data_IF_421441940042
#
_entry.id   IF_421441940042
#
_cell.length_a   1.000
_cell.length_b   1.000
_cell.length_c   1.000
_cell.angle_alpha   90.00
_cell.angle_beta   90.00
_cell.angle_gamma   90.00
#
_symmetry.space_group_name_H-M   'P 1'
#
loop_
_entity.id
_entity.type
_entity.pdbx_description
1 polymer ?
#
# COMPACT_ATOMS: atom_id res chain seq x y z
N UNK A 1 -35.53 -16.78 -48.84
CA UNK A 1 -35.52 -16.59 -47.63
C UNK A 1 -37.10 -16.43 -46.90
N UNK A 2 -37.29 -16.85 -45.47
CA UNK A 2 -38.50 -16.69 -45.08
C UNK A 2 -38.77 -14.82 -44.37
N UNK A 3 -39.78 -13.94 -44.95
CA UNK A 3 -39.98 -13.09 -44.04
C UNK A 3 -39.67 -13.11 -42.65
N UNK A 4 -39.90 -13.92 -42.26
CA UNK A 4 -39.48 -14.19 -40.72
C UNK A 4 -37.97 -13.75 -40.34
N UNK A 5 -37.25 -14.63 -40.86
CA UNK A 5 -36.04 -14.15 -41.43
C UNK A 5 -35.33 -12.96 -41.16
N UNK A 6 -35.94 -12.40 -42.44
CA UNK A 6 -35.52 -10.63 -42.85
C UNK A 6 -36.10 -10.18 -41.56
N UNK A 7 -37.06 -9.78 -40.91
CA UNK A 7 -37.46 -9.22 -39.47
C UNK A 7 -36.89 -9.63 -38.39
N UNK A 8 -36.25 -10.87 -38.28
CA UNK A 8 -35.38 -11.09 -37.37
C UNK A 8 -33.79 -10.39 -37.47
N UNK A 9 -33.29 -10.63 -38.45
CA UNK A 9 -32.23 -9.72 -38.96
C UNK A 9 -32.21 -8.46 -38.45
N UNK A 10 -33.34 -7.44 -39.01
CA UNK A 10 -33.54 -6.11 -39.08
C UNK A 10 -33.81 -5.71 -37.69
N UNK A 11 -34.40 -6.61 -36.82
CA UNK A 11 -34.55 -6.10 -34.95
C UNK A 11 -33.55 -6.53 -34.25
N UNK A 12 -32.23 -7.33 -34.84
CA UNK A 12 -31.10 -7.75 -34.48
C UNK A 12 -30.03 -6.43 -34.17
N UNK A 13 -30.05 -5.70 -36.17
CA UNK A 13 -29.34 -5.23 -36.37
C UNK A 13 -29.73 -3.64 -35.57
N UNK A 14 -30.84 -3.76 -35.22
CA UNK A 14 -31.57 -2.31 -34.64
C UNK A 14 -31.23 -2.34 -33.53
N UNK A 15 -31.12 -3.16 -32.65
CA UNK A 15 -30.33 -3.79 -31.01
C UNK A 15 -29.41 -3.36 -31.47
N UNK A 16 -28.31 -4.13 -32.07
CA UNK A 16 -26.60 -3.61 -32.11
C UNK A 16 -26.46 -2.45 -32.18
N UNK A 17 -26.97 -1.38 -32.96
CA UNK A 17 -26.82 -0.30 -33.14
C UNK A 17 -27.49 1.06 -32.25
N UNK A 18 -28.52 0.44 -31.42
CA UNK A 18 -28.78 1.04 -29.95
C UNK A 18 -27.70 0.56 -29.06
N UNK A 19 -27.45 -0.36 -29.47
CA UNK A 19 -26.43 -0.71 -28.04
C UNK A 19 -24.83 0.11 -28.45
N UNK A 20 -24.07 0.30 -29.85
CA UNK A 20 -23.53 0.88 -30.10
C UNK A 20 -23.14 2.15 -29.66
N UNK A 21 -24.59 3.02 -30.21
CA UNK A 21 -24.95 4.24 -29.70
C UNK A 21 -25.04 4.34 -28.14
N UNK A 22 -25.70 3.65 -27.82
CA UNK A 22 -25.43 3.84 -26.00
C UNK A 22 -24.17 3.72 -25.40
N UNK A 23 -23.06 2.96 -25.98
CA UNK A 23 -22.26 2.83 -25.48
C UNK A 23 -21.06 4.12 -26.16
N UNK A 24 -21.03 4.56 -27.37
CA UNK A 24 -20.60 5.82 -27.56
C UNK A 24 -20.79 7.04 -26.34
N UNK A 25 -22.40 7.10 -26.16
CA UNK A 25 -22.87 7.91 -25.52
C UNK A 25 -22.38 8.18 -23.92
N UNK A 26 -22.36 6.91 -24.04
CA UNK A 26 -21.56 6.77 -22.12
C UNK A 26 -20.39 7.41 -22.10
N UNK A 27 -19.39 6.72 -23.32
CA UNK A 27 -17.97 7.32 -23.49
C UNK A 27 -17.29 8.73 -23.51
N UNK A 28 -18.91 9.31 -24.05
CA UNK A 28 -18.82 10.85 -24.17
C UNK A 28 -19.22 11.69 -23.04
N UNK A 29 -20.40 10.93 -22.29
CA UNK A 29 -20.54 11.59 -20.94
C UNK A 29 -18.87 11.31 -19.78
N UNK A 30 -18.65 9.91 -19.72
CA UNK A 30 -18.11 9.58 -18.87
C UNK A 30 -16.43 10.06 -18.95
N UNK A 31 -15.78 10.67 -20.30
CA UNK A 31 -15.29 11.88 -20.64
C UNK A 31 -15.43 13.04 -20.52
N UNK A 32 -16.42 13.74 -20.43
CA UNK A 32 -16.86 15.40 -20.07
C UNK A 32 -16.83 14.72 -18.55
N UNK A 33 -17.62 13.66 -18.17
CA UNK A 33 -17.39 13.79 -16.63
C UNK A 33 -15.74 14.07 -15.88
N UNK A 34 -14.94 13.13 -16.57
CA UNK A 34 -14.08 13.16 -15.98
C UNK A 34 -13.06 14.43 -16.08
N UNK A 35 -12.89 15.02 -17.50
CA UNK A 35 -12.64 17.00 -17.72
C UNK A 35 -13.32 17.76 -16.71
N UNK A 36 -14.79 17.97 -16.16
CA UNK A 36 -15.18 18.45 -14.66
C UNK A 36 -14.14 18.05 -13.65
N UNK A 37 -13.81 17.07 -13.42
CA UNK A 37 -13.25 16.44 -12.22
C UNK A 37 -11.60 16.97 -11.97
N UNK A 38 -11.01 17.01 -13.06
CA UNK A 38 -9.67 17.37 -13.78
C UNK A 38 -9.70 19.11 -13.14
N UNK A 39 -11.16 19.58 -14.01
CA UNK A 39 -10.84 21.07 -13.85
C UNK A 39 -11.31 22.07 -12.04
N UNK A 40 -12.33 20.67 -11.68
CA UNK A 40 -12.73 21.03 -10.22
C UNK A 40 -11.58 21.42 -9.08
N UNK A 41 -10.25 19.85 -9.38
CA UNK A 41 -9.12 19.66 -8.86
C UNK A 41 -8.25 20.64 -8.88
N UNK A 42 -7.99 21.00 -10.27
CA UNK A 42 -7.05 22.31 -10.41
C UNK A 42 -7.12 23.23 -10.05
N UNK A 43 -8.70 23.89 -9.66
CA UNK A 43 -8.65 25.02 -9.15
C UNK A 43 -9.05 24.64 -7.20
N UNK A 44 -8.76 23.72 -7.10
CA UNK A 44 -8.32 23.21 -5.46
C UNK A 44 -7.03 23.96 -5.12
N UNK A 45 -6.74 24.91 -4.59
CA UNK A 45 -5.42 25.91 -3.89
C UNK A 45 -4.68 25.02 -3.14
N UNK A 46 -3.46 24.88 -3.51
CA UNK A 46 -2.72 24.47 -2.93
C UNK A 46 -2.62 23.95 -1.17
N UNK A 47 -2.66 25.09 -0.54
CA UNK A 47 -2.91 25.49 1.05
C UNK A 47 -3.94 24.14 1.46
N UNK A 48 -4.90 23.94 1.08
CA UNK A 48 -5.92 22.87 1.58
C UNK A 48 -5.73 21.62 1.43
N UNK A 49 -4.88 21.46 0.92
CA UNK A 49 -5.02 20.12 0.84
C UNK A 49 -3.41 19.79 1.89
N UNK A 50 -2.32 20.92 2.24
CA UNK A 50 -1.14 20.80 3.27
C UNK A 50 -1.63 20.44 4.22
N UNK A 51 -0.87 19.18 4.65
CA UNK A 51 -0.98 18.45 6.08
C UNK A 51 -1.15 19.30 6.97
N UNK A 52 -1.76 19.16 8.46
CA UNK A 52 -1.42 19.86 9.20
C UNK A 52 -0.03 19.80 9.95
N UNK A 53 0.55 21.19 9.84
CA UNK A 53 2.56 21.49 10.14
C UNK A 53 2.35 20.79 11.67
N UNK A 54 1.34 20.80 12.45
CA UNK A 54 1.49 20.12 14.22
C UNK A 54 0.54 18.96 14.37
N UNK A 55 0.93 18.25 13.05
CA UNK A 55 0.99 16.48 13.58
C UNK A 55 2.75 16.13 13.91
N UNK A 56 3.11 17.31 14.98
CA UNK A 56 4.62 16.86 15.76
C UNK A 56 4.23 15.58 16.28
N UNK A 57 5.13 14.48 15.94
CA UNK A 57 5.64 13.11 16.58
C UNK A 57 5.75 13.11 17.77
N UNK A 58 4.58 11.87 18.26
CA UNK A 58 4.36 12.21 19.60
C UNK A 58 5.95 11.89 20.46
N UNK A 59 6.76 12.94 20.78
CA UNK A 59 8.20 12.51 21.83
C UNK A 59 7.09 12.17 23.02
N UNK A 60 7.43 10.77 23.27
CA UNK A 60 7.39 9.91 24.79
C UNK A 60 7.83 10.86 25.76
N UNK A 61 7.02 12.11 26.28
CA UNK A 61 7.82 12.97 27.68
C UNK A 61 6.61 12.19 28.47
N UNK A 62 6.77 11.23 29.50
CA UNK A 62 6.09 10.86 30.58
C UNK A 62 5.92 11.79 31.75
N UNK A 63 4.12 12.04 31.57
CA UNK A 63 3.51 12.33 32.83
C UNK A 63 2.72 11.60 33.55
N UNK A 64 2.87 11.76 35.03
CA UNK A 64 2.07 10.50 36.15
C UNK A 64 0.50 10.70 35.78
N UNK A 65 -0.16 9.49 36.05
CA UNK A 65 -1.99 8.88 36.52
C UNK A 65 -2.75 9.76 37.50
N UNK A 66 -3.49 10.36 36.64
CA UNK A 66 -5.05 10.67 37.80
C UNK A 66 -6.10 9.53 37.40
N UNK A 67 -6.35 9.02 38.80
CA UNK A 67 -6.80 7.19 39.08
C UNK A 67 -8.60 7.66 38.66
N UNK A 68 -8.97 6.11 38.53
CA UNK A 68 -10.07 5.68 39.00
C UNK A 68 -11.50 5.54 38.34
N UNK A 69 -11.89 4.89 37.33
CA UNK A 69 -13.09 4.26 38.60
C UNK A 69 -13.43 2.70 37.23
N UNK A 70 -13.62 1.66 37.81
CA UNK A 70 -13.98 0.20 36.87
C UNK A 70 -15.54 0.01 36.43
N UNK A 71 -15.69 -0.24 35.54
CA UNK A 71 -17.05 -0.89 34.58
C UNK A 71 -16.58 -2.31 34.08
N UNK A 72 -17.69 -3.11 34.17
CA UNK A 72 -17.72 -4.61 35.03
C UNK A 72 -17.35 -5.64 33.57
N UNK A 73 -16.86 -6.64 33.98
CA UNK A 73 -16.67 -7.84 33.37
C UNK A 73 -17.65 -8.36 32.16
N UNK A 74 -17.60 -8.16 30.97
CA UNK A 74 -18.23 -9.17 30.54
C UNK A 74 -17.27 -9.99 29.73
N UNK A 75 -17.27 -11.64 29.95
CA UNK A 75 -17.36 -12.79 29.42
C UNK A 75 -17.26 -12.79 28.10
N UNK A 76 -16.32 -13.37 27.52
CA UNK A 76 -16.06 -14.32 26.47
C UNK A 76 -17.01 -15.52 26.15
N UNK A 77 -17.90 -15.03 24.70
CA UNK A 77 -18.50 -16.11 24.42
C UNK A 77 -17.90 -16.77 23.47
N UNK A 78 -17.49 -17.73 23.08
CA UNK A 78 -16.37 -18.48 22.23
C UNK A 78 -17.30 -18.88 21.07
N UNK A 79 -17.09 -18.28 19.91
CA UNK A 79 -17.79 -19.27 19.12
C UNK A 79 -17.18 -19.44 17.85
N UNK A 80 -16.79 -20.84 16.91
CA UNK A 80 -15.90 -20.48 16.30
C UNK A 80 -15.72 -20.68 15.13
N UNK A 81 -14.40 -20.23 14.07
CA UNK A 81 -14.19 -20.36 12.93
C UNK A 81 -14.53 -21.54 12.57
N UNK A 82 -14.83 -21.64 11.06
CA UNK A 82 -14.23 -22.83 9.82
C UNK A 82 -13.19 -22.49 8.94
N UNK A 83 -11.91 -23.37 9.38
CA UNK A 83 -11.21 -23.66 8.41
C UNK A 83 -11.63 -24.27 7.22
N UNK A 84 -11.05 -23.57 5.80
CA UNK A 84 -10.77 -24.48 4.75
C UNK A 84 -9.29 -24.60 4.31
N UNK A 85 -9.48 -25.61 4.38
CA UNK A 85 -7.82 -26.26 4.15
C UNK A 85 -7.22 -26.24 2.72
N UNK A 86 -5.58 -25.96 2.97
CA UNK A 86 -5.27 -25.51 1.52
C UNK A 86 -3.64 -27.07 1.34
N UNK A 87 -3.96 -27.40 0.39
CA UNK A 87 -3.01 -28.26 -0.45
C UNK A 87 -1.58 -28.20 -0.28
N UNK A 88 -0.98 -30.05 0.05
CA UNK A 88 0.37 -29.77 0.66
C UNK A 88 1.21 -29.46 -0.72
N UNK A 89 2.48 -28.80 -0.55
CA UNK A 89 3.76 -29.28 -1.42
C UNK A 89 5.16 -29.48 -0.39
N UNK A 90 5.30 -30.74 -0.21
CA UNK A 90 6.90 -30.93 0.41
C UNK A 90 7.50 -31.21 -0.30
N UNK A 91 8.98 -31.53 0.08
CA UNK A 91 9.93 -30.56 0.94
C UNK A 91 11.91 -30.30 0.29
N UNK A 92 12.53 -29.53 0.70
CA UNK A 92 13.96 -30.12 0.60
C UNK A 92 14.71 -29.93 1.65
N UNK A 93 16.09 -30.83 1.24
CA UNK A 93 16.67 -31.78 1.85
C UNK A 93 17.24 -30.80 3.40
N UNK A 94 17.53 -32.43 4.40
CA UNK A 94 18.12 -32.83 5.72
C UNK A 94 20.00 -32.07 4.86
N UNK A 95 20.35 -30.94 6.17
CA UNK A 95 21.54 -31.30 6.56
C UNK A 95 22.02 -31.69 7.87
N UNK A 96 22.78 -32.50 8.82
CA UNK A 96 22.88 -33.07 9.72
C UNK A 96 23.30 -32.30 10.71
N UNK A 97 22.99 -32.80 12.54
CA UNK A 97 23.62 -32.82 13.60
C UNK A 97 24.90 -33.11 13.77
N UNK A 98 25.46 -33.07 14.75
CA UNK A 98 25.33 -33.77 16.21
C UNK A 98 25.56 -33.11 17.06
N UNK A 99 25.21 -33.21 18.16
CA UNK A 99 25.72 -33.17 19.55
C UNK A 99 26.33 -34.11 20.43
N UNK A 100 27.27 -33.40 21.46
CA UNK A 100 27.60 -33.80 22.27
C UNK A 100 27.07 -33.26 23.81
N UNK A 101 27.10 -34.09 24.77
CA UNK A 101 26.31 -33.86 25.70
C UNK A 101 27.73 -33.78 26.81
N UNK A 102 27.54 -33.56 27.60
CA UNK A 102 28.67 -33.46 28.92
C UNK A 102 27.81 -34.26 30.49
N UNK A 103 28.69 -35.24 31.14
CA UNK A 103 28.41 -36.11 32.13
C UNK A 103 29.65 -36.61 33.02
N UNK A 104 30.00 -36.24 33.99
CA UNK A 104 30.63 -37.14 35.08
C UNK A 104 32.30 -36.26 35.41
N UNK A 105 31.57 -36.37 36.94
CA UNK A 105 32.79 -36.23 37.92
C UNK A 105 33.93 -36.62 38.32
N UNK A 106 35.12 -35.85 38.97
CA UNK A 106 35.66 -36.16 39.98
C UNK A 106 37.08 -35.69 40.59
N UNK A 107 37.01 -35.95 41.80
CA UNK A 107 37.80 -34.53 42.93
C UNK A 107 39.19 -34.99 43.05
N UNK A 108 39.79 -33.67 43.46
CA UNK A 108 41.08 -33.30 44.07
C UNK A 108 41.94 -34.44 45.32
N UNK A 109 43.00 -34.28 45.18
CA UNK A 109 43.68 -33.29 46.22
C UNK A 109 45.07 -32.37 46.30
N UNK A 110 45.04 -31.66 47.28
CA UNK A 110 46.52 -31.19 48.07
C UNK A 110 46.13 -29.74 48.87
N UNK A 111 46.26 -29.88 50.56
CA UNK A 111 47.33 -29.08 50.97
C UNK A 111 47.11 -27.52 51.47
N UNK A 112 47.21 -27.81 52.84
CA UNK A 112 47.42 -26.33 53.39
C UNK A 112 46.56 -26.07 54.70
N UNK A 113 47.27 -25.95 56.00
CA UNK A 113 46.46 -25.66 57.99
C UNK A 113 46.23 -24.51 57.90
N UNK A 114 45.30 -24.12 58.90
CA UNK A 114 45.32 -23.70 60.24
C UNK A 114 43.46 -23.55 60.40
N UNK A 115 43.70 -23.28 62.21
CA UNK A 115 42.12 -23.40 62.73
C UNK A 115 42.48 -22.35 63.54
N UNK A 116 41.26 -21.88 64.43
CA UNK A 116 39.88 -21.59 63.93
C UNK A 116 39.64 -19.89 64.48
N UNK A 117 38.66 -20.03 63.90
CA UNK A 117 37.71 -18.27 64.76
C UNK A 117 35.96 -18.29 63.99
N UNK A 118 35.53 -19.20 65.33
CA UNK A 118 33.77 -19.07 64.72
C UNK A 118 33.23 -17.84 64.98
N UNK A 119 33.25 -17.23 63.89
CA UNK A 119 32.11 -15.74 63.47
C UNK A 119 30.82 -16.02 63.41
N UNK A 120 30.09 -15.95 64.00
CA UNK A 120 28.42 -16.30 64.15
C UNK A 120 28.08 -15.97 62.79
N UNK A 121 27.09 -16.45 61.78
CA UNK A 121 26.76 -16.01 60.71
C UNK A 121 25.78 -15.00 60.68
N UNK A 122 26.40 -14.01 59.48
CA UNK A 122 25.67 -13.00 59.45
C UNK A 122 24.56 -13.33 58.78
N UNK A 123 23.00 -12.97 58.64
CA UNK A 123 21.86 -13.50 57.72
C UNK A 123 22.63 -12.42 56.36
N UNK A 124 22.85 -13.13 55.74
CA UNK A 124 22.26 -12.15 54.15
C UNK A 124 20.79 -12.11 53.89
N UNK A 125 20.64 -10.83 54.03
CA UNK A 125 19.14 -10.34 52.98
C UNK A 125 19.37 -11.12 52.17
N UNK A 126 17.93 -12.50 52.19
CA UNK A 126 17.21 -12.65 50.74
C UNK A 126 16.92 -11.75 49.43
N UNK A 127 17.68 -11.65 48.41
CA UNK A 127 17.28 -10.69 47.75
C UNK A 127 16.32 -10.85 46.84
N UNK A 128 14.74 -10.58 47.22
CA UNK A 128 13.82 -10.42 46.37
C UNK A 128 14.03 -10.41 45.31
N UNK A 129 14.01 -11.09 44.46
CA UNK A 129 13.66 -10.64 42.39
C UNK A 129 12.23 -10.23 42.31
N UNK A 130 12.70 -9.15 41.43
CA UNK A 130 11.84 -8.53 41.17
C UNK A 130 10.71 -9.08 40.57
N UNK A 131 9.13 -8.68 40.57
CA UNK A 131 8.33 -9.79 39.61
C UNK A 131 8.62 -8.90 38.48
N UNK A 132 8.55 -9.44 37.30
CA UNK A 132 8.54 -9.17 35.86
C UNK A 132 7.37 -8.01 35.82
N UNK A 133 7.25 -6.97 35.38
CA UNK A 133 6.46 -6.31 35.58
C UNK A 133 5.52 -6.45 33.78
N UNK A 134 4.28 -6.45 34.17
CA UNK A 134 3.59 -6.92 32.88
C UNK A 134 4.43 -5.79 31.36
N UNK A 135 4.51 -6.30 30.64
CA UNK A 135 4.95 -5.15 29.25
C UNK A 135 3.73 -4.88 28.87
N UNK A 136 3.70 -3.72 28.61
CA UNK A 136 2.19 -2.81 27.87
C UNK A 136 2.57 -2.99 26.99
N UNK A 137 1.33 -4.00 26.42
CA UNK A 137 0.92 -4.31 24.55
C UNK A 137 0.30 -2.97 24.27
N UNK A 138 1.49 -2.19 23.55
CA UNK A 138 0.73 -0.71 22.80
C UNK A 138 -0.63 -1.29 21.99
N UNK A 139 -1.59 -0.31 21.37
CA UNK A 139 -2.83 -0.31 21.52
C UNK A 139 -2.27 -0.73 19.76
N UNK A 140 -2.77 -1.54 18.97
CA UNK A 140 -3.00 -1.64 17.77
C UNK A 140 -3.52 -0.10 16.97
N UNK A 141 -2.65 -0.10 15.95
CA UNK A 141 -3.31 1.50 15.01
C UNK A 141 -4.54 1.26 15.00
N UNK A 142 -5.76 2.07 15.00
CA UNK A 142 -7.20 2.16 14.40
C UNK A 142 -6.32 2.33 12.61
N UNK A 143 -7.41 1.34 12.13
CA UNK A 143 -6.79 2.08 10.15
C UNK A 143 -7.46 2.88 10.12
N UNK A 144 -6.88 3.66 9.17
CA UNK A 144 -7.08 4.64 8.66
C UNK A 144 -8.47 4.54 7.70
N UNK A 145 -9.00 5.56 7.71
CA UNK A 145 -10.29 5.55 6.59
C UNK A 145 -9.44 5.33 5.34
N UNK A 146 -9.89 4.54 4.05
CA UNK A 146 -9.91 4.24 2.80
C UNK A 146 -10.32 5.85 2.14
N UNK A 147 -9.57 6.18 1.48
CA UNK A 147 -9.46 7.42 0.57
C UNK A 147 -8.93 7.26 -0.71
N UNK A 148 -9.19 7.52 -1.81
CA UNK A 148 -8.63 7.68 -3.43
C UNK A 148 -7.83 9.19 -3.40
N UNK A 149 -6.60 9.17 -3.99
CA UNK A 149 -5.50 10.31 -4.41
C UNK A 149 -6.21 11.22 -4.94
N UNK A 150 -6.69 12.57 -5.22
CA UNK A 150 -7.12 13.35 -5.70
C UNK A 150 -6.06 14.49 -6.48
N UNK A 151 -4.75 14.06 -6.02
CA UNK A 151 -3.68 14.91 -6.59
C UNK A 151 -1.97 14.37 -6.13
N UNK A 152 -0.85 14.96 -7.33
CA UNK A 152 0.54 14.45 -6.98
C UNK A 152 1.10 15.58 -7.08
N UNK A 153 2.34 15.42 -6.60
CA UNK A 153 3.09 16.23 -6.14
C UNK A 153 4.20 15.55 -6.11
N UNK A 154 5.79 15.99 -7.22
CA UNK A 154 6.94 15.48 -7.61
C UNK A 154 7.74 16.69 -7.33
N UNK A 155 8.42 16.95 -6.31
CA UNK A 155 9.02 18.53 -5.78
C UNK A 155 10.51 18.38 -6.94
N UNK A 156 11.26 17.81 -7.51
CA UNK A 156 12.25 17.54 -7.59
C UNK A 156 12.17 18.45 -9.13
N UNK A 157 10.75 17.89 -9.45
CA UNK A 157 10.63 18.05 -11.33
C UNK A 157 9.04 19.38 -11.24
N UNK A 158 9.38 19.73 -9.93
CA UNK A 158 8.07 21.09 -9.58
C UNK A 158 6.66 20.72 -10.23
N UNK A 159 6.36 19.16 -10.36
CA UNK A 159 5.11 18.17 -11.26
C UNK A 159 4.16 18.61 -9.84
N UNK A 160 3.03 18.94 -10.20
CA UNK A 160 1.98 19.56 -8.98
C UNK A 160 0.32 19.18 -10.21
N UNK A 161 0.19 17.73 -10.09
CA UNK A 161 -1.14 17.68 -10.90
C UNK A 161 -2.21 16.98 -10.42
N UNK A 162 -3.55 17.03 -10.86
CA UNK A 162 -4.69 16.01 -10.04
C UNK A 162 -4.60 14.81 -10.86
N UNK A 163 -5.19 14.36 -9.42
CA UNK A 163 -5.43 12.85 -10.16
C UNK A 163 -7.10 12.28 -9.97
N UNK A 164 -7.07 11.50 -11.20
CA UNK A 164 -8.76 11.11 -11.56
C UNK A 164 -8.51 9.78 -11.18
N UNK A 165 -9.67 8.87 -11.34
CA UNK A 165 -9.92 7.30 -10.74
C UNK A 165 -9.84 7.16 -12.75
N UNK A 166 -9.68 6.22 -13.21
CA UNK A 166 -9.62 5.26 -13.96
C UNK A 166 -9.87 4.08 -14.11
N UNK A 167 -10.58 3.07 -15.50
CA UNK A 167 -10.86 2.59 -15.49
C UNK A 167 -10.24 1.65 -16.81
N UNK A 168 -10.41 -0.10 -17.00
CA UNK A 168 -9.50 -0.24 -18.29
C UNK A 168 -10.81 -0.26 -19.01
N UNK A 169 -10.30 -0.12 -20.32
CA UNK A 169 -11.17 -0.41 -21.24
C UNK A 169 -10.77 -1.23 -22.69
N UNK A 170 -11.78 -2.38 -22.69
CA UNK A 170 -11.79 -3.58 -24.16
C UNK A 170 -11.57 -2.71 -25.36
N UNK A 171 -10.86 -2.16 -26.14
CA UNK A 171 -11.05 -2.12 -27.66
C UNK A 171 -10.61 -3.20 -28.34
N UNK A 172 -11.28 -3.56 -29.61
CA UNK A 172 -11.54 -4.39 -30.36
C UNK A 172 -10.83 -3.65 -31.86
N UNK A 173 -9.71 -4.42 -32.16
CA UNK A 173 -9.28 -3.80 -33.40
C UNK A 173 -8.63 -5.38 -34.10
N UNK A 174 -9.27 -5.12 -35.20
CA UNK A 174 -9.07 -6.47 -36.76
C UNK A 174 -9.98 -7.21 -35.61
N UNK A 175 -10.82 -7.41 -34.85
CA UNK A 175 -11.50 -8.80 -34.19
C UNK A 175 -11.02 -9.62 -33.02
N UNK A 176 -9.04 -8.62 -32.79
CA UNK A 176 -8.69 -8.97 -31.52
C UNK A 176 -9.15 -7.85 -30.15
N UNK A 177 -9.37 -8.38 -29.15
CA UNK A 177 -9.70 -7.67 -27.88
C UNK A 177 -8.73 -7.01 -27.36
N UNK A 178 -8.24 -6.32 -27.18
CA UNK A 178 -7.08 -5.40 -25.98
C UNK A 178 -8.02 -5.15 -25.06
N UNK A 179 -7.52 -5.21 -23.66
CA UNK A 179 -7.07 -4.22 -22.74
C UNK A 179 -7.00 -2.94 -22.67
N UNK A 180 -6.46 -2.11 -22.36
CA UNK A 180 -6.22 -0.31 -22.41
C UNK A 180 -6.30 0.15 -20.89
N UNK A 181 -5.05 0.44 -20.89
CA UNK A 181 -5.73 1.36 -19.70
C UNK A 181 -6.03 2.90 -20.05
N UNK A 182 -7.27 3.22 -19.48
CA UNK A 182 -7.50 4.48 -19.25
C UNK A 182 -6.59 5.31 -18.81
N UNK A 183 -6.25 6.44 -19.55
CA UNK A 183 -5.13 8.00 -18.95
C UNK A 183 -6.33 8.83 -18.88
N UNK A 184 -5.45 9.97 -17.92
CA UNK A 184 -6.41 11.28 -18.23
C UNK A 184 -5.67 11.83 -18.70
N UNK A 185 -6.43 12.92 -19.28
CA UNK A 185 -5.91 14.08 -20.15
C UNK A 185 -5.79 14.89 -19.12
N UNK A 186 -4.47 15.86 -19.33
CA UNK A 186 -4.23 17.02 -18.55
C UNK A 186 -4.40 16.55 -16.71
N UNK A 187 -3.88 15.00 -16.05
CA UNK A 187 -3.98 14.71 -14.75
C UNK A 187 -3.36 13.15 -14.76
N UNK A 188 -3.27 12.79 -13.76
CA UNK A 188 -2.90 11.24 -13.47
C UNK A 188 -4.07 10.60 -13.61
N UNK A 189 -4.13 9.40 -13.85
CA UNK A 189 -5.48 8.06 -13.65
C UNK A 189 -4.92 7.03 -12.73
N UNK A 190 -5.37 7.30 -11.38
CA UNK A 190 -5.68 6.08 -10.54
C UNK A 190 -6.29 4.48 -10.95
N UNK A 191 -5.85 3.79 -10.88
CA UNK A 191 -6.45 3.09 -11.58
C UNK A 191 -7.57 2.00 -10.59
N UNK A 192 -8.77 2.34 -10.80
CA UNK A 192 -9.69 1.30 -10.00
C UNK A 192 -9.40 -0.35 -9.57
N UNK A 193 -9.40 -0.67 -8.38
CA UNK A 193 -8.86 -1.44 -8.03
C UNK A 193 -7.56 -1.77 -7.30
N UNK A 194 -6.48 -0.74 -8.12
CA UNK A 194 -5.47 -0.46 -7.12
C UNK A 194 -5.79 0.10 -5.84
N UNK A 195 -4.97 -0.18 -5.18
CA UNK A 195 -4.66 0.24 -3.70
C UNK A 195 -4.86 1.77 -3.64
N UNK A 196 -5.90 2.33 -2.12
CA UNK A 196 -5.25 3.68 -1.92
C UNK A 196 -3.80 4.07 -1.01
N UNK A 197 -3.53 5.75 -1.44
CA UNK A 197 -2.56 6.09 -0.58
C UNK A 197 -2.49 5.57 1.18
N UNK A 198 -1.20 4.75 1.78
CA UNK A 198 -1.85 4.46 3.02
C UNK A 198 -2.48 2.74 3.17
N UNK A 199 -2.99 2.62 2.65
CA UNK A 199 -3.61 1.02 2.31
C UNK A 199 -2.49 -0.03 1.70
N UNK A 200 -2.50 -1.52 2.42
CA UNK A 200 -1.76 -2.30 1.71
C UNK A 200 -1.81 -2.75 0.17
N UNK A 201 -0.50 -2.41 -0.62
CA UNK A 201 -0.59 -3.15 -1.82
C UNK A 201 0.07 -2.00 -2.50
N UNK A 202 -0.26 -2.05 -3.91
CA UNK A 202 0.24 -0.81 -4.67
C UNK A 202 -1.21 -0.15 -5.77
N UNK A 203 -0.60 1.36 -5.08
CA UNK A 203 -1.44 2.37 -5.73
C UNK A 203 -0.89 2.81 -7.47
N UNK A 204 -1.88 2.16 -8.28
CA UNK A 204 -0.92 2.47 -9.39
C UNK A 204 -1.74 3.65 -9.63
N UNK A 205 -0.83 4.28 -10.92
CA UNK A 205 -0.92 5.84 -11.64
C UNK A 205 -0.79 5.87 -13.20
N UNK A 206 -1.43 5.99 -14.12
CA UNK A 206 -1.01 6.57 -15.49
C UNK A 206 -0.92 7.86 -16.12
N UNK A 207 -0.33 8.28 -16.89
CA UNK A 207 -0.01 9.51 -16.98
C UNK A 207 0.42 9.90 -18.60
N UNK A 208 0.02 10.46 -19.78
CA UNK A 208 0.68 10.37 -20.99
C UNK A 208 1.87 11.45 -20.76
N UNK A 209 3.17 11.54 -21.39
CA UNK A 209 4.52 11.83 -21.96
C UNK A 209 4.79 12.88 -23.02
N UNK A 210 3.86 12.39 -23.80
CA UNK A 210 3.75 12.98 -25.49
C UNK A 210 2.40 13.88 -25.49
N UNK A 211 1.17 13.85 -24.91
CA UNK A 211 0.44 14.55 -25.56
C UNK A 211 -0.58 14.47 -24.01
N UNK A 212 -1.44 15.50 -24.52
CA UNK A 212 -2.53 15.47 -23.57
C UNK A 212 -1.84 16.35 -22.19
N UNK A 213 -0.95 17.21 -22.25
CA UNK A 213 -0.73 18.00 -21.29
C UNK A 213 0.72 17.27 -20.83
N UNK A 214 1.03 16.01 -21.39
CA UNK A 214 2.00 15.51 -21.12
C UNK A 214 2.60 15.73 -19.42
N UNK A 215 1.80 15.08 -18.44
CA UNK A 215 1.71 15.46 -16.98
C UNK A 215 2.67 14.40 -16.64
N UNK A 216 3.03 13.25 -17.34
CA UNK A 216 4.68 12.20 -16.74
C UNK A 216 5.30 12.07 -17.71
N UNK A 217 5.69 14.01 -18.81
CA UNK A 217 7.05 13.46 -19.79
C UNK A 217 8.40 13.69 -18.80
N UNK A 218 8.47 14.56 -18.04
CA UNK A 218 9.53 14.52 -17.19
C UNK A 218 10.20 13.28 -16.34
N UNK A 219 8.82 12.48 -16.03
CA UNK A 219 9.02 11.31 -15.53
C UNK A 219 9.63 10.25 -16.12
N UNK A 220 9.36 10.02 -17.82
CA UNK A 220 9.72 9.17 -18.36
C UNK A 220 10.58 9.63 -18.64
N UNK A 221 11.67 10.44 -18.85
CA UNK A 221 13.01 11.30 -18.70
C UNK A 221 14.38 10.50 -17.45
N UNK A 222 13.26 9.60 -16.29
CA UNK A 222 14.04 9.23 -15.57
C UNK A 222 15.40 8.22 -15.87
N UNK A 223 16.59 8.43 -15.63
CA UNK A 223 17.90 7.60 -15.88
C UNK A 223 18.76 8.22 -17.50
N UNK A 224 17.56 8.84 -17.90
CA UNK A 224 18.35 9.86 -18.85
C UNK A 224 19.30 10.90 -18.48
N UNK A 225 20.52 11.47 -19.45
CA UNK A 225 21.66 12.57 -19.19
C UNK A 225 20.61 13.80 -19.24
N UNK A 226 20.85 14.60 -17.59
CA UNK A 226 20.52 15.68 -17.46
C UNK A 226 19.28 15.39 -16.44
N UNK A 227 18.46 14.03 -16.46
CA UNK A 227 17.40 13.72 -15.68
C UNK A 227 17.20 14.43 -14.65
N UNK A 228 16.00 15.25 -13.96
CA UNK A 228 16.00 16.20 -12.84
C UNK A 228 15.68 14.88 -11.27
N UNK A 229 14.84 13.73 -11.75
CA UNK A 229 14.48 12.75 -11.24
C UNK A 229 15.07 11.43 -11.23
N UNK A 230 15.48 11.36 -9.95
CA UNK A 230 15.56 9.97 -9.84
C UNK A 230 15.43 8.91 -8.48
N UNK A 231 16.37 7.97 -8.29
CA UNK A 231 15.80 7.11 -7.30
C UNK A 231 16.58 7.82 -5.99
N UNK A 232 15.89 7.67 -4.93
CA UNK A 232 15.80 8.85 -3.37
C UNK A 232 14.67 9.90 -3.38
N UNK A 233 14.37 10.62 -4.76
CA UNK A 233 13.03 11.57 -4.77
C UNK A 233 11.52 10.93 -4.68
N UNK A 234 11.39 12.39 -4.10
CA UNK A 234 9.90 12.19 -3.21
C UNK A 234 8.52 12.17 -4.04
N UNK A 235 7.57 11.02 -4.03
CA UNK A 235 6.51 11.37 -4.78
C UNK A 235 5.68 11.83 -3.81
N UNK A 236 4.51 12.47 -3.63
CA UNK A 236 3.71 12.97 -2.86
C UNK A 236 2.22 12.83 -3.28
N UNK A 237 1.32 12.06 -2.45
CA UNK A 237 0.22 11.72 -3.08
C UNK A 237 -1.35 12.29 -1.70
N UNK A 238 -1.93 13.27 -2.40
CA UNK A 238 -2.59 13.72 -1.52
C UNK A 238 -4.07 12.88 -2.19
N UNK A 239 -5.04 12.90 -0.93
CA UNK A 239 -5.90 11.64 -0.91
C UNK A 239 -7.15 12.78 -0.41
N UNK A 240 -8.57 12.42 -1.00
CA UNK A 240 -9.54 13.45 -0.70
C UNK A 240 -10.17 13.42 0.48
N UNK A 241 -9.67 13.04 1.47
CA UNK A 241 -9.58 13.49 2.78
C UNK A 241 -8.48 14.22 3.64
N UNK A 242 -8.10 15.11 2.65
CA UNK A 242 -6.88 15.95 3.63
C UNK A 242 -5.57 15.33 4.04
N UNK A 243 -5.53 14.55 3.48
CA UNK A 243 -4.02 13.52 4.05
C UNK A 243 -3.08 13.35 3.14
N UNK A 244 -1.64 13.65 3.66
CA UNK A 244 -0.75 13.28 2.45
C UNK A 244 0.53 12.23 2.84
N UNK A 245 0.70 11.50 1.23
CA UNK A 245 1.04 9.99 1.49
C UNK A 245 2.82 10.55 1.07
N UNK A 246 3.80 10.58 1.31
CA UNK A 246 5.45 10.66 1.20
C UNK A 246 5.61 9.19 0.30
N UNK A 247 5.68 8.64 -0.74
CA UNK A 247 6.78 7.39 -1.31
C UNK A 247 8.17 8.20 -1.81
N UNK A 248 9.07 7.08 -1.94
CA UNK A 248 10.38 7.22 -2.59
C UNK A 248 10.96 6.42 -3.79
N UNK A 249 11.24 6.99 -5.05
CA UNK A 249 11.72 6.01 -6.33
C UNK A 249 12.98 5.47 -5.49
N UNK A 250 12.57 4.06 -5.50
CA UNK A 250 13.54 3.33 -5.12
C UNK A 250 13.81 2.39 -6.38
N UNK A 251 13.35 2.23 -7.74
CA UNK A 251 13.55 1.68 -8.62
C UNK A 251 12.85 2.47 -9.84
N UNK A 252 13.05 2.41 -10.88
CA UNK A 252 12.61 2.82 -11.99
C UNK A 252 13.17 1.57 -13.41
N UNK A 253 11.98 1.05 -14.37
CA UNK A 253 12.32 0.56 -15.41
C UNK A 253 12.13 1.20 -16.84
N UNK A 254 12.69 0.80 -17.89
CA UNK A 254 11.82 1.38 -19.14
C UNK A 254 11.56 0.00 -20.16
N UNK A 255 10.37 -0.16 -20.61
CA UNK A 255 10.51 -1.66 -21.43
C UNK A 255 10.22 -1.01 -22.88
N UNK A 256 10.41 -2.04 -23.73
CA UNK A 256 10.42 -1.32 -25.22
C UNK A 256 8.59 -2.08 -25.20
N UNK A 257 7.87 -1.53 -26.12
CA UNK A 257 6.40 -1.87 -26.40
C UNK A 257 6.21 -3.38 -26.98
N UNK A 258 5.90 -4.19 -26.42
CA UNK A 258 5.80 -5.86 -27.62
C UNK A 258 4.81 -5.31 -28.36
N UNK A 259 5.30 -5.49 -30.11
CA UNK A 259 4.60 -5.72 -31.25
C UNK A 259 4.41 -4.31 -31.91
N UNK A 260 5.31 -3.64 -31.65
CA UNK A 260 5.23 -2.43 -32.37
C UNK A 260 6.73 -2.33 -33.77
N UNK A 261 6.10 -2.65 -34.67
CA UNK A 261 7.01 -2.67 -36.09
C UNK A 261 7.79 -1.50 -35.86
N UNK A 262 8.88 -1.42 -36.27
CA UNK A 262 9.92 -0.32 -36.29
C UNK A 262 9.24 0.23 -37.57
N UNK A 263 8.90 1.69 -37.29
CA UNK A 263 8.83 2.47 -38.63
C UNK A 263 10.34 3.44 -38.94
#
# INVERSE_FOLDING_TARGET
>A
MSRKVGTALLVLGLLALLAAAGMAGYDQVRRALMRRQVEALRRTPVATLRPPADAATPSPTALEPTATQPLPTLKPAATASPTVGRPAATPSPTVREPTPSPTGTKAVPQGGTATPTSAAPTQTPTRIAPTPTPAVVPPSPTPLPSARPVRMAVPAIGLDIPVVEVAWVVEERNGIRYSTWETASYAAGHHVGSANPGEPGNVVLSGHHNIEGEVFREISSIGEPGARLGVGDEVILYRADGLAFVYRIVEWHRFREAGTSEE
#
